data_IF_952531733209
#
_entry.id   IF_952531733209
#
_cell.length_a   1.000
_cell.length_b   1.000
_cell.length_c   1.000
_cell.angle_alpha   90.00
_cell.angle_beta   90.00
_cell.angle_gamma   90.00
#
_symmetry.space_group_name_H-M   'P 1'
#
loop_
_entity.id
_entity.type
_entity.pdbx_description
1 polymer ?
#
# COMPACT_ATOMS: atom_id res chain seq x y z
N UNK A 1 4.93 7.52 -13.54
CA UNK A 1 4.13 6.07 -12.20
C UNK A 1 4.17 4.32 -13.09
N UNK A 2 4.19 4.08 -11.72
CA UNK A 2 4.44 2.23 -12.39
C UNK A 2 3.64 1.73 -12.98
N UNK A 3 3.61 0.98 -14.15
CA UNK A 3 2.23 0.42 -14.13
C UNK A 3 1.87 -0.90 -13.41
N UNK A 4 0.66 -1.08 -13.36
CA UNK A 4 -0.17 -2.10 -12.49
C UNK A 4 -0.20 -1.77 -10.89
N UNK A 5 -0.04 -0.26 -10.67
CA UNK A 5 0.05 -0.15 -9.33
C UNK A 5 -1.16 1.60 -9.29
N UNK A 6 -1.89 1.76 -10.11
CA UNK A 6 -2.55 3.21 -10.43
C UNK A 6 -3.30 3.27 -9.17
N UNK A 7 -4.14 2.58 -8.77
CA UNK A 7 -5.40 2.76 -7.74
C UNK A 7 -4.13 2.36 -6.41
N UNK A 8 -3.55 2.09 -6.14
CA UNK A 8 -3.10 1.87 -4.64
C UNK A 8 -1.99 3.12 -4.41
N UNK A 9 -1.50 3.56 -5.74
CA UNK A 9 -0.85 4.73 -5.62
C UNK A 9 -1.90 6.05 -5.56
N UNK A 10 -2.64 5.94 -6.04
CA UNK A 10 -3.78 7.32 -5.57
C UNK A 10 -4.28 7.31 -4.51
N UNK A 11 -4.71 5.83 -3.79
CA UNK A 11 -4.62 5.64 -2.59
C UNK A 11 -3.33 6.13 -1.67
N UNK A 12 -2.53 5.59 -1.29
CA UNK A 12 -1.17 5.96 -0.87
C UNK A 12 -0.65 7.61 -0.88
N UNK A 13 -1.09 8.18 -2.23
CA UNK A 13 -1.39 9.57 -2.33
C UNK A 13 -2.20 10.20 -1.44
N UNK A 14 -3.62 10.11 -1.34
CA UNK A 14 -3.77 10.33 -0.57
C UNK A 14 -4.26 9.95 0.83
N UNK A 15 -3.81 9.45 1.30
CA UNK A 15 -3.39 8.70 2.63
C UNK A 15 -2.56 9.79 3.43
N UNK A 16 -1.64 9.78 2.29
CA UNK A 16 -0.67 10.75 2.46
C UNK A 16 -1.11 12.44 3.28
N UNK A 17 -1.76 12.86 2.31
CA UNK A 17 -2.42 14.08 2.48
C UNK A 17 -3.13 14.16 3.81
N UNK A 18 -3.84 13.20 4.26
CA UNK A 18 -5.04 12.74 5.70
C UNK A 18 -3.81 12.92 6.92
N UNK A 19 -2.80 12.11 6.33
CA UNK A 19 -1.59 11.97 7.64
C UNK A 19 -1.17 13.34 7.78
N UNK A 20 -0.47 14.55 6.94
CA UNK A 20 -0.01 15.26 6.87
C UNK A 20 -0.91 16.32 7.53
N UNK A 21 -2.22 16.30 6.74
CA UNK A 21 -3.49 16.94 8.19
C UNK A 21 -3.84 17.18 9.35
N UNK A 22 -3.31 15.38 9.66
CA UNK A 22 -4.08 15.04 10.91
C UNK A 22 -2.31 15.62 11.99
N UNK A 23 -1.57 15.69 11.23
CA UNK A 23 -0.32 15.76 11.83
C UNK A 23 -0.61 17.41 12.57
N UNK A 24 -0.69 18.29 11.46
CA UNK A 24 -0.56 19.70 11.41
C UNK A 24 -1.85 20.23 12.52
N UNK A 25 -3.09 19.37 12.44
CA UNK A 25 -4.00 19.61 13.49
C UNK A 25 -3.85 19.15 14.87
N UNK A 26 -3.41 18.16 15.47
CA UNK A 26 -2.76 17.45 16.16
C UNK A 26 -1.98 18.74 16.95
N UNK A 27 -0.88 19.04 16.13
CA UNK A 27 0.24 19.74 16.67
C UNK A 27 -0.49 20.99 16.89
N UNK A 28 -1.43 21.44 16.49
CA UNK A 28 -2.02 23.24 16.91
C UNK A 28 -3.27 22.91 17.60
N UNK A 29 -3.84 21.51 18.48
CA UNK A 29 -4.53 21.31 19.89
C UNK A 29 -3.49 20.91 20.63
N UNK A 30 -2.08 20.23 20.52
CA UNK A 30 -1.13 20.44 21.21
C UNK A 30 -0.36 21.78 21.79
N UNK A 31 -0.62 22.38 21.36
CA UNK A 31 -0.30 24.24 21.33
C UNK A 31 -1.53 25.14 21.80
N UNK A 32 -1.99 24.74 22.14
CA UNK A 32 -3.40 25.46 22.40
C UNK A 32 -4.05 24.59 23.43
N UNK A 33 -3.74 23.44 23.80
CA UNK A 33 -4.12 22.62 25.00
C UNK A 33 -3.47 23.47 26.76
N UNK A 34 -4.27 23.70 27.39
CA UNK A 34 -3.92 23.97 28.29
C UNK A 34 -3.87 23.02 29.66
N UNK A 35 -4.36 21.48 29.16
CA UNK A 35 -4.42 20.53 29.93
C UNK A 35 -3.31 19.72 29.73
N UNK A 36 -2.71 19.07 30.39
CA UNK A 36 -0.82 18.45 30.28
C UNK A 36 -1.41 17.29 29.43
N UNK A 37 -2.61 16.51 30.03
CA UNK A 37 -2.63 14.63 29.30
C UNK A 37 -3.34 15.15 28.26
N UNK A 38 -3.96 15.62 27.96
CA UNK A 38 -4.36 16.20 26.64
C UNK A 38 -3.46 16.66 25.74
N UNK A 39 -2.43 17.81 26.19
CA UNK A 39 -1.50 17.88 25.33
C UNK A 39 -0.41 16.97 24.82
N UNK A 40 0.11 15.92 25.74
CA UNK A 40 0.47 14.87 25.81
C UNK A 40 -0.37 13.67 24.78
N UNK A 41 -1.49 13.38 25.11
CA UNK A 41 -2.22 12.94 23.53
C UNK A 41 -2.44 13.06 22.56
N UNK A 42 -2.32 14.68 22.13
CA UNK A 42 -1.93 15.43 20.43
C UNK A 42 -0.96 15.20 20.28
N UNK A 43 -0.01 15.36 21.17
CA UNK A 43 1.58 15.03 20.76
C UNK A 43 1.91 13.49 20.51
N UNK A 44 1.31 12.61 20.90
CA UNK A 44 1.50 11.23 20.67
C UNK A 44 0.86 11.35 19.03
N UNK A 45 -0.17 11.81 18.72
CA UNK A 45 -1.19 11.59 17.93
C UNK A 45 -0.44 12.04 16.44
N UNK A 46 -0.04 13.18 16.19
CA UNK A 46 0.91 14.15 16.04
C UNK A 46 2.37 13.18 15.49
N UNK A 47 2.96 12.47 16.59
CA UNK A 47 4.19 11.81 16.16
C UNK A 47 3.68 10.49 15.55
N UNK A 48 2.21 10.05 15.66
CA UNK A 48 2.02 8.77 14.92
C UNK A 48 1.78 8.79 13.49
N UNK A 49 0.83 10.20 13.34
CA UNK A 49 0.79 10.49 11.89
C UNK A 49 2.05 10.93 11.36
N UNK A 50 3.14 11.46 11.65
CA UNK A 50 4.40 11.16 10.96
C UNK A 50 5.24 10.10 10.63
N UNK A 51 5.21 9.18 11.76
CA UNK A 51 5.54 7.98 11.66
C UNK A 51 4.60 7.10 10.19
N UNK A 52 3.77 7.52 10.11
CA UNK A 52 2.59 6.65 9.10
C UNK A 52 2.72 7.22 7.48
N UNK A 53 3.21 8.73 7.59
CA UNK A 53 3.56 9.24 6.04
C UNK A 53 5.24 8.74 6.21
N UNK A 54 5.78 8.68 7.50
CA UNK A 54 7.45 7.93 6.09
C UNK A 54 7.35 6.62 5.97
N UNK A 55 5.95 6.34 6.67
CA UNK A 55 6.01 4.63 6.26
C UNK A 55 5.26 4.13 4.73
N UNK A 56 4.23 5.38 4.50
CA UNK A 56 3.93 5.34 3.22
C UNK A 56 4.69 5.88 1.96
N UNK A 57 5.71 7.02 2.64
CA UNK A 57 6.38 7.10 1.52
C UNK A 57 7.84 6.29 0.84
N UNK A 58 8.19 5.02 1.82
CA UNK A 58 8.98 4.29 1.83
C UNK A 58 7.87 3.54 0.83
N UNK A 59 7.00 2.81 1.18
CA UNK A 59 6.20 2.31 0.21
C UNK A 59 5.68 2.94 -1.09
N UNK A 60 5.29 4.27 -1.11
CA UNK A 60 5.42 4.52 -2.32
C UNK A 60 7.09 4.67 -3.32
N UNK A 61 7.99 4.99 -2.69
CA UNK A 61 9.22 4.81 -3.17
C UNK A 61 9.42 3.23 -4.02
N UNK A 62 9.68 2.20 -2.58
CA UNK A 62 9.51 1.01 -3.20
C UNK A 62 8.53 0.47 -4.11
N UNK A 63 7.22 1.07 -4.41
CA UNK A 63 7.00 0.67 -5.97
C UNK A 63 7.17 1.50 -6.93
N UNK A 64 7.55 2.55 -7.07
CA UNK A 64 8.22 2.93 -7.84
C UNK A 64 10.05 3.11 -8.59
N UNK A 65 10.28 2.53 -7.59
CA UNK A 65 11.60 1.74 -8.11
C UNK A 65 12.02 0.66 -8.30
N UNK A 66 11.21 0.06 -8.27
CA UNK A 66 10.87 -1.48 -9.07
C UNK A 66 11.09 -2.52 -8.30
N UNK A 67 11.75 -2.35 -6.76
CA UNK A 67 11.80 -3.00 -5.63
C UNK A 67 10.43 -3.82 -5.11
N UNK A 68 9.33 -3.12 -4.89
CA UNK A 68 8.17 -3.76 -4.30
C UNK A 68 7.93 -4.69 -5.57
N UNK A 69 7.41 -6.17 -4.64
CA UNK A 69 7.05 -7.61 -5.47
C UNK A 69 5.45 -7.17 -5.67
N UNK A 70 5.08 -7.79 -6.97
CA UNK A 70 3.51 -7.56 -7.10
C UNK A 70 3.38 -9.38 -6.89
N UNK A 71 2.50 -8.92 -5.86
CA UNK A 71 1.72 -10.54 -4.91
C UNK A 71 0.17 -10.50 -5.37
N UNK A 72 -0.28 -11.51 -5.37
CA UNK A 72 -2.08 -11.57 -5.29
C UNK A 72 -2.52 -12.69 -4.37
N UNK A 73 -3.32 -12.91 -3.86
CA UNK A 73 -4.31 -13.63 -3.19
C UNK A 73 -4.59 -14.04 -4.04
N UNK A 74 -4.49 -15.63 -3.97
CA UNK A 74 -5.06 -16.89 -4.50
C UNK A 74 -6.78 -16.73 -4.65
N UNK A 75 -7.30 -16.71 -5.70
CA UNK A 75 -8.89 -16.56 -5.18
C UNK A 75 -9.75 -18.04 -5.10
N UNK A 76 -8.61 -19.24 -5.19
CA UNK A 76 -9.46 -20.53 -4.64
C UNK A 76 -9.16 -21.05 -3.16
N UNK A 77 -7.68 -20.53 -2.96
CA UNK A 77 -7.27 -20.80 -1.19
C UNK A 77 -6.95 -19.91 -0.49
N UNK A 78 -6.69 -18.26 -0.78
CA UNK A 78 -6.58 -17.28 0.10
C UNK A 78 -5.02 -17.14 -0.25
N UNK A 79 -4.26 -18.03 -0.47
CA UNK A 79 -2.32 -18.24 -0.37
C UNK A 79 -2.05 -16.99 -1.61
N UNK A 80 -1.00 -16.50 -1.03
CA UNK A 80 0.02 -15.81 -1.42
C UNK A 80 0.40 -16.54 -3.02
N UNK A 81 0.52 -15.78 -4.19
CA UNK A 81 0.49 -15.62 -5.76
C UNK A 81 1.93 -14.82 -5.68
N UNK A 82 2.79 -14.97 -5.66
CA UNK A 82 4.13 -14.06 -5.93
C UNK A 82 5.02 -14.15 -7.31
N UNK A 83 4.64 -12.83 -7.71
CA UNK A 83 5.24 -12.70 -9.19
C UNK A 83 6.19 -12.06 -9.52
N UNK A 84 7.19 -11.97 -8.60
CA UNK A 84 8.42 -10.92 -8.39
C UNK A 84 8.19 -9.78 -8.30
N UNK A 85 9.62 -8.87 -8.24
CA UNK A 85 9.76 -7.71 -8.72
C UNK A 85 9.90 -6.76 -9.67
N UNK A 86 9.32 -7.46 -11.05
CA UNK A 86 9.54 -6.93 -12.28
C UNK A 86 8.57 -7.71 -13.34
N UNK A 87 7.44 -8.17 -13.16
CA UNK A 87 6.40 -8.92 -13.68
C UNK A 87 6.19 -8.09 -14.91
N UNK A 88 6.16 -8.78 -16.02
CA UNK A 88 5.28 -8.49 -16.79
C UNK A 88 3.51 -8.74 -17.44
N UNK A 89 3.02 -8.07 -17.95
CA UNK A 89 1.95 -8.92 -18.33
C UNK A 89 1.76 -9.89 -18.94
N UNK A 90 0.87 -10.89 -18.99
CA UNK A 90 0.83 -11.76 -19.42
C UNK A 90 2.10 -12.86 -18.70
N UNK A 91 2.58 -12.65 -17.70
CA UNK A 91 3.33 -13.63 -16.61
C UNK A 91 2.67 -14.37 -16.30
N UNK A 92 2.86 -16.01 -15.97
CA UNK A 92 1.79 -17.10 -15.44
C UNK A 92 2.62 -17.10 -13.50
N UNK A 93 2.31 -17.54 -13.30
CA UNK A 93 2.46 -18.37 -11.59
C UNK A 93 1.21 -19.21 -11.02
N UNK A 94 2.00 -20.28 -10.62
CA UNK A 94 0.85 -21.10 -9.92
C UNK A 94 1.03 -20.96 -8.26
N UNK A 95 -0.33 -20.69 -7.69
CA UNK A 95 -0.03 -20.81 -6.69
C UNK A 95 0.30 -21.88 -5.62
N UNK A 96 1.22 -21.68 -4.73
CA UNK A 96 2.40 -22.89 -3.92
C UNK A 96 1.35 -23.99 -3.30
N UNK A 97 0.31 -23.28 -2.72
CA UNK A 97 -0.77 -24.31 -1.99
C UNK A 97 -1.86 -24.98 -2.30
N UNK A 98 -2.62 -24.22 -3.73
CA UNK A 98 -3.56 -25.27 -4.36
C UNK A 98 -3.23 -25.60 -6.05
N UNK A 99 -1.98 -25.44 -5.91
CA UNK A 99 -1.45 -25.72 -7.80
C UNK A 99 -2.30 -25.17 -8.80
N UNK A 100 -3.58 -24.14 -8.47
CA UNK A 100 -4.11 -23.80 -9.16
C UNK A 100 -3.13 -22.16 -9.99
N UNK A 101 -3.38 -22.35 -11.48
CA UNK A 101 -2.73 -21.29 -12.44
C UNK A 101 -3.15 -19.71 -12.69
N UNK A 102 -2.58 -19.26 -12.47
CA UNK A 102 -2.97 -17.68 -13.15
C UNK A 102 -2.08 -17.13 -13.94
N UNK A 103 -2.67 -15.94 -14.71
CA UNK A 103 -2.05 -15.08 -15.26
C UNK A 103 -1.86 -13.54 -14.84
N UNK A 104 -0.88 -13.11 -14.95
CA UNK A 104 -1.59 -11.42 -14.44
C UNK A 104 -1.52 -10.64 -15.68
N UNK A 105 -2.81 -10.08 -15.26
CA UNK A 105 -3.00 -9.11 -16.32
C UNK A 105 -3.12 -7.68 -15.89
N UNK A 106 -3.37 -6.61 -16.69
CA UNK A 106 -3.54 -4.79 -16.53
C UNK A 106 -4.84 -4.91 -16.70
N UNK A 107 -5.91 -4.21 -16.03
CA UNK A 107 -7.25 -3.63 -16.03
C UNK A 107 -6.97 -2.53 -15.46
N UNK A 108 -7.21 -1.21 -16.15
CA UNK A 108 -7.30 0.09 -15.86
C UNK A 108 -6.39 0.69 -15.06
N UNK A 109 -5.32 0.09 -15.37
CA UNK A 109 -3.53 0.81 -14.64
C UNK A 109 -3.16 -0.20 -13.57
N UNK A 110 -4.23 -0.88 -13.42
CA UNK A 110 -3.77 -2.10 -11.67
C UNK A 110 -3.33 -3.60 -12.33
N UNK A 111 -2.59 -3.73 -11.58
CA UNK A 111 -2.64 -5.83 -11.88
C UNK A 111 -3.94 -6.21 -11.52
N UNK A 112 -4.26 -7.39 -11.86
CA UNK A 112 -5.16 -8.24 -11.63
C UNK A 112 -4.88 -9.79 -11.96
N UNK A 113 -5.57 -10.76 -11.14
CA UNK A 113 -5.53 -12.37 -11.33
C UNK A 113 -6.24 -12.60 -12.51
N UNK A 114 -6.07 -13.43 -13.51
CA UNK A 114 -7.22 -14.18 -14.33
C UNK A 114 -6.69 -15.82 -14.08
N UNK A 115 -7.97 -16.38 -13.62
CA UNK A 115 -7.45 -18.01 -13.46
C UNK A 115 -7.20 -18.39 -14.59
N UNK A 116 -6.27 -19.76 -15.06
CA UNK A 116 -6.35 -20.02 -16.42
C UNK A 116 -6.91 -21.68 -16.06
N UNK A 117 -7.07 -22.04 -17.23
CA UNK A 117 -7.26 -23.42 -17.07
C UNK A 117 -6.11 -24.48 -16.44
N UNK A 118 -6.25 -25.49 -15.83
CA UNK A 118 -5.12 -26.21 -15.26
C UNK A 118 -3.79 -27.03 -16.28
#
# INVERSE_FOLDING_TARGET
MREGFKTILEFLESNMDVEDEEEHLCNQYESESNDSKVRRLFYNLARAARGHKDAIKKIIISIESDDHTVGHYCSICGWAVDFGKSPSVGNEERCSLCCQKFALLETDGDYVLKTLPQ
#
